data_IF_610171302581
#
_entry.id   IF_610171302581
#
_cell.length_a   1.000
_cell.length_b   1.000
_cell.length_c   1.000
_cell.angle_alpha   90.00
_cell.angle_beta   90.00
_cell.angle_gamma   90.00
#
_symmetry.space_group_name_H-M   'P 1'
#
loop_
_entity.id
_entity.type
_entity.pdbx_description
1 polymer ?
#
# COMPACT_ATOMS: atom_id res chain seq x y z
N UNK A 1 -12.44 -18.99 32.44
CA UNK A 1 -11.62 -20.07 32.09
C UNK A 1 -12.59 -21.26 32.06
N UNK A 2 -13.90 -21.38 32.93
CA UNK A 2 -14.83 -22.51 32.57
C UNK A 2 -15.71 -22.89 31.29
N UNK A 3 -16.40 -21.52 31.34
CA UNK A 3 -16.41 -21.63 29.65
C UNK A 3 -15.89 -22.08 28.28
N UNK A 4 -14.92 -21.91 28.47
CA UNK A 4 -13.62 -22.65 27.46
C UNK A 4 -13.92 -24.03 27.56
N UNK A 5 -13.64 -24.54 28.64
CA UNK A 5 -13.43 -25.82 29.18
C UNK A 5 -14.82 -26.90 28.95
N UNK A 6 -15.70 -26.51 29.13
CA UNK A 6 -16.88 -26.92 29.01
C UNK A 6 -16.97 -26.90 27.16
N UNK A 7 -17.09 -25.85 26.75
CA UNK A 7 -17.19 -26.14 24.92
C UNK A 7 -16.10 -27.03 24.54
N UNK A 8 -14.75 -27.24 24.92
CA UNK A 8 -14.03 -28.67 24.73
C UNK A 8 -14.38 -29.94 25.12
N UNK A 9 -15.21 -29.92 26.57
CA UNK A 9 -15.62 -31.28 26.99
C UNK A 9 -16.74 -31.41 26.25
N UNK A 10 -17.81 -30.45 24.87
CA UNK A 10 -18.78 -30.94 24.72
C UNK A 10 -18.57 -31.05 23.03
N UNK A 11 -17.70 -30.30 22.64
CA UNK A 11 -17.36 -30.40 21.24
C UNK A 11 -16.41 -31.95 21.09
N UNK A 12 -17.00 -32.53 19.95
CA UNK A 12 -16.16 -33.64 20.02
C UNK A 12 -15.29 -33.62 18.83
N UNK A 13 -14.94 -32.97 18.08
CA UNK A 13 -14.38 -32.44 16.86
C UNK A 13 -12.91 -31.98 17.52
N UNK A 14 -13.34 -30.83 18.01
CA UNK A 14 -12.46 -29.91 19.26
C UNK A 14 -11.51 -30.95 20.32
N UNK A 15 -12.33 -32.43 20.39
CA UNK A 15 -11.56 -32.80 21.60
C UNK A 15 -10.31 -33.81 20.92
N UNK A 16 -11.25 -34.65 19.55
CA UNK A 16 -10.35 -35.12 18.44
C UNK A 16 -8.93 -34.14 17.96
N UNK A 17 -9.54 -33.44 17.49
CA UNK A 17 -7.96 -32.08 17.02
C UNK A 17 -7.20 -32.09 18.18
N UNK A 18 -7.78 -31.73 19.38
CA UNK A 18 -6.30 -31.49 20.23
C UNK A 18 -5.64 -33.01 20.44
N UNK A 19 -6.10 -33.89 21.09
CA UNK A 19 -5.85 -35.46 20.83
C UNK A 19 -4.88 -36.05 19.24
N UNK A 20 -4.99 -34.81 18.54
CA UNK A 20 -4.25 -35.55 17.21
C UNK A 20 -3.21 -34.64 17.55
N UNK A 21 -3.03 -33.29 18.08
CA UNK A 21 -2.33 -32.22 18.56
C UNK A 21 -1.44 -32.71 19.39
N UNK A 22 -1.52 -33.20 20.39
CA UNK A 22 -1.19 -33.96 21.36
C UNK A 22 -0.45 -35.33 21.04
N UNK A 23 -0.95 -35.36 20.47
CA UNK A 23 -0.47 -37.12 19.60
C UNK A 23 0.79 -36.92 18.70
N UNK A 24 0.85 -35.47 18.13
CA UNK A 24 2.16 -35.27 16.75
C UNK A 24 1.19 -35.41 15.40
N UNK A 25 0.18 -36.20 15.58
CA UNK A 25 -0.72 -36.38 14.32
C UNK A 25 -1.15 -35.19 13.72
N UNK A 26 -1.35 -34.28 14.04
CA UNK A 26 -1.39 -33.03 13.23
C UNK A 26 -0.81 -31.84 13.60
N UNK A 27 1.04 -31.90 12.95
CA UNK A 27 1.72 -30.70 13.48
C UNK A 27 1.14 -29.50 13.69
N UNK A 28 2.07 -28.70 14.37
CA UNK A 28 1.20 -27.09 14.56
C UNK A 28 1.49 -26.40 13.31
N UNK A 29 1.63 -25.27 13.03
CA UNK A 29 2.21 -24.54 11.72
C UNK A 29 3.54 -24.49 12.00
N UNK A 30 4.42 -24.67 10.55
CA UNK A 30 5.54 -24.20 10.98
C UNK A 30 5.76 -22.74 11.36
N UNK A 31 6.91 -22.52 12.54
CA UNK A 31 7.52 -21.30 12.55
C UNK A 31 7.97 -20.69 11.93
N UNK A 32 7.74 -19.06 11.27
CA UNK A 32 8.13 -18.33 10.30
C UNK A 32 8.13 -17.08 11.25
N UNK A 33 9.49 -16.31 9.82
CA UNK A 33 9.87 -14.73 10.72
C UNK A 33 8.38 -13.75 9.58
N UNK A 34 7.83 -13.15 10.65
CA UNK A 34 7.31 -11.89 9.57
C UNK A 34 7.77 -11.51 8.78
N UNK A 35 7.10 -10.58 7.91
CA UNK A 35 8.04 -10.23 6.65
C UNK A 35 9.25 -10.73 6.05
N UNK A 36 9.74 -11.73 6.20
CA UNK A 36 10.43 -12.41 5.80
C UNK A 36 9.84 -13.96 4.57
N UNK A 37 10.04 -13.77 3.74
CA UNK A 37 9.21 -15.23 2.97
C UNK A 37 10.66 -16.43 2.81
N UNK A 38 10.42 -17.64 2.79
CA UNK A 38 11.37 -17.94 2.73
C UNK A 38 12.21 -18.13 1.32
N UNK A 39 11.39 -17.95 0.25
CA UNK A 39 12.03 -17.56 -1.14
C UNK A 39 12.91 -16.90 -1.13
N UNK A 40 13.47 -15.56 0.07
CA UNK A 40 14.16 -14.86 -0.24
C UNK A 40 15.71 -15.17 -0.57
N UNK A 41 15.75 -16.74 0.49
CA UNK A 41 16.98 -17.13 0.88
C UNK A 41 17.09 -16.49 2.69
N UNK A 42 17.89 -17.33 3.29
CA UNK A 42 18.70 -16.96 4.77
C UNK A 42 19.12 -15.62 4.39
N UNK A 43 20.22 -14.80 3.84
CA UNK A 43 21.07 -13.74 3.76
C UNK A 43 20.45 -12.68 3.13
N UNK A 44 19.17 -12.77 3.16
CA UNK A 44 18.81 -11.38 2.56
C UNK A 44 18.34 -10.32 3.62
N UNK A 45 18.67 -9.19 3.16
CA UNK A 45 19.28 -8.19 4.00
C UNK A 45 18.34 -6.81 3.70
N UNK A 46 17.34 -7.15 2.47
CA UNK A 46 16.44 -6.20 2.29
C UNK A 46 16.80 -5.37 0.79
N UNK A 47 16.25 -4.60 0.20
CA UNK A 47 16.48 -3.64 -1.26
C UNK A 47 17.29 -2.23 -0.42
N UNK A 48 18.37 -2.14 -1.35
CA UNK A 48 19.02 -0.79 -1.13
C UNK A 48 18.46 0.03 -2.16
N UNK A 49 18.63 1.71 -1.75
CA UNK A 49 18.05 2.41 -2.20
C UNK A 49 18.98 2.62 -3.64
N UNK A 50 17.82 2.62 -4.51
CA UNK A 50 18.58 2.70 -6.04
C UNK A 50 18.44 4.24 -6.57
N UNK A 51 19.56 4.91 -7.35
CA UNK A 51 19.39 5.83 -8.42
C UNK A 51 18.59 5.82 -9.14
N UNK A 52 17.51 6.85 -9.57
CA UNK A 52 16.55 6.74 -10.90
C UNK A 52 17.55 6.89 -12.13
N UNK A 53 17.47 5.81 -13.16
CA UNK A 53 18.24 5.78 -14.01
C UNK A 53 16.99 6.51 -15.63
N UNK A 54 15.93 6.38 -15.13
CA UNK A 54 15.07 6.73 -15.95
C UNK A 54 14.49 8.54 -15.93
N UNK A 55 14.41 8.82 -16.78
CA UNK A 55 14.34 10.60 -17.33
C UNK A 55 12.82 10.73 -17.40
N UNK A 56 12.15 11.59 -16.94
CA UNK A 56 10.18 11.85 -17.29
C UNK A 56 10.31 13.44 -17.77
N UNK A 57 9.61 13.60 -18.80
CA UNK A 57 9.22 15.01 -18.90
C UNK A 57 8.30 15.60 -17.09
N UNK A 58 8.48 17.00 -16.99
CA UNK A 58 7.71 17.22 -15.98
C UNK A 58 6.47 17.69 -16.60
N UNK A 59 5.55 17.85 -15.27
CA UNK A 59 4.45 17.95 -15.60
C UNK A 59 4.06 19.64 -16.07
N UNK A 60 2.90 20.07 -16.84
CA UNK A 60 2.59 21.34 -17.44
C UNK A 60 2.69 21.83 -15.68
N UNK A 61 3.59 23.66 -15.57
CA UNK A 61 3.17 24.27 -14.85
C UNK A 61 2.31 24.78 -14.14
N UNK A 62 1.88 25.30 -13.09
CA UNK A 62 0.88 25.89 -12.66
C UNK A 62 0.10 25.17 -11.76
N UNK A 63 -1.12 26.15 -11.53
CA UNK A 63 -2.16 24.47 -10.46
C UNK A 63 -2.96 24.17 -11.05
N UNK A 64 -3.53 23.42 -10.93
CA UNK A 64 -4.99 22.55 -11.81
C UNK A 64 -6.03 23.20 -11.88
N UNK A 65 -6.78 22.99 -13.04
CA UNK A 65 -7.82 23.64 -13.65
C UNK A 65 -9.06 23.37 -13.62
N UNK A 66 -10.10 23.56 -13.20
CA UNK A 66 -11.83 22.98 -13.49
C UNK A 66 -11.64 21.90 -12.23
N UNK A 67 -12.93 21.35 -12.04
CA UNK A 67 -12.68 20.37 -10.98
C UNK A 67 -12.63 19.05 -11.35
N UNK A 68 -12.19 18.29 -10.18
CA UNK A 68 -11.68 16.63 -10.53
C UNK A 68 -13.15 16.13 -9.77
N UNK A 69 -12.98 14.67 -10.51
CA UNK A 69 -14.45 13.74 -9.73
C UNK A 69 -13.09 12.45 -9.31
N UNK A 70 -12.74 12.67 -8.23
CA UNK A 70 -12.21 11.36 -7.44
C UNK A 70 -12.70 10.39 -6.81
N UNK A 71 -12.55 9.03 -7.86
CA UNK A 71 -13.34 7.87 -7.62
C UNK A 71 -12.36 7.19 -6.60
N UNK A 72 -12.60 6.59 -5.79
CA UNK A 72 -12.32 6.06 -4.67
C UNK A 72 -13.17 4.39 -4.30
N UNK A 73 -12.91 3.51 -4.00
CA UNK A 73 -13.39 2.44 -3.74
C UNK A 73 -14.68 2.73 -2.67
N UNK A 74 -15.85 2.68 -2.42
CA UNK A 74 -16.85 3.30 -1.72
C UNK A 74 -17.54 4.48 -1.64
N UNK A 75 -16.37 5.88 -2.42
CA UNK A 75 -16.65 6.90 -2.28
C UNK A 75 -16.22 7.69 -3.89
N UNK A 76 -17.11 8.55 -3.72
CA UNK A 76 -16.68 9.16 -4.98
C UNK A 76 -16.91 11.11 -4.93
N UNK A 77 -15.47 11.74 -4.48
CA UNK A 77 -15.59 12.90 -4.45
C UNK A 77 -15.29 13.89 -5.74
N UNK A 78 -15.64 15.09 -5.28
CA UNK A 78 -15.77 16.27 -6.23
C UNK A 78 -14.54 17.26 -5.45
N UNK A 79 -13.79 17.65 -6.04
CA UNK A 79 -12.96 18.36 -5.69
C UNK A 79 -12.86 19.56 -6.79
N UNK A 80 -12.24 21.46 -6.00
CA UNK A 80 -12.16 22.49 -7.11
C UNK A 80 -10.77 22.90 -6.21
N UNK A 81 -10.00 23.32 -7.22
CA UNK A 81 -8.57 23.89 -7.11
C UNK A 81 -8.91 24.50 -6.11
N UNK A 82 -7.49 24.27 -5.06
CA UNK A 82 -7.36 24.89 -3.98
C UNK A 82 -7.49 23.97 -2.33
N UNK A 83 -8.47 22.66 -2.73
CA UNK A 83 -8.93 21.64 -2.09
C UNK A 83 -7.82 19.97 -2.27
N UNK A 84 -6.68 20.50 -2.65
CA UNK A 84 -5.80 19.28 -2.66
C UNK A 84 -5.43 18.92 -0.93
N UNK A 85 -5.36 19.78 -0.41
CA UNK A 85 -4.78 20.03 0.96
C UNK A 85 -5.45 18.90 1.72
N UNK A 86 -7.12 19.47 1.56
CA UNK A 86 -8.34 18.97 2.02
C UNK A 86 -8.51 17.19 2.17
N UNK A 87 -8.19 17.47 0.74
CA UNK A 87 -8.24 15.83 -0.03
C UNK A 87 -7.05 14.97 0.66
N UNK A 88 -5.93 15.24 0.41
CA UNK A 88 -4.99 14.54 0.87
C UNK A 88 -4.42 13.94 2.04
N UNK A 89 -5.21 14.81 3.36
CA UNK A 89 -5.22 14.74 4.61
C UNK A 89 -6.74 14.41 5.10
N UNK A 90 -7.78 14.02 4.18
CA UNK A 90 -8.87 13.67 4.26
C UNK A 90 -9.29 12.44 5.29
N UNK A 91 -10.08 12.29 6.48
CA UNK A 91 -9.89 10.80 6.98
C UNK A 91 -11.28 10.28 6.40
N UNK A 92 -11.36 9.06 6.21
CA UNK A 92 -12.41 8.15 6.15
C UNK A 92 -12.98 7.16 6.83
N UNK A 93 -13.89 7.16 7.28
CA UNK A 93 -14.39 5.91 7.98
C UNK A 93 -13.86 4.68 7.52
N UNK A 94 -14.50 4.40 6.95
CA UNK A 94 -14.07 3.14 5.68
C UNK A 94 -12.54 2.97 5.39
N UNK A 95 -11.95 2.28 5.81
CA UNK A 95 -10.40 1.77 5.67
C UNK A 95 -10.27 1.73 3.94
N UNK A 96 -10.65 0.85 3.20
CA UNK A 96 -10.54 1.16 1.98
C UNK A 96 -10.54 1.77 1.04
N UNK A 97 -11.77 2.78 1.36
CA UNK A 97 -11.97 4.02 0.84
C UNK A 97 -10.26 4.89 1.28
N UNK A 98 -9.48 4.88 2.12
CA UNK A 98 -8.55 5.92 3.03
C UNK A 98 -7.21 4.79 2.04
N UNK A 99 -7.25 3.73 2.36
CA UNK A 99 -6.14 2.96 1.48
C UNK A 99 -6.51 3.61 0.08
N UNK A 100 -7.57 3.30 -0.80
CA UNK A 100 -7.46 3.98 -1.97
C UNK A 100 -7.05 5.33 -2.14
N UNK A 101 -7.26 6.46 -1.41
CA UNK A 101 -6.68 7.82 -1.53
C UNK A 101 -4.99 7.74 -1.56
N UNK A 102 -4.24 6.80 -0.81
CA UNK A 102 -3.05 6.53 -0.04
C UNK A 102 -2.04 5.66 -1.49
N UNK A 103 -3.38 4.79 -2.20
CA UNK A 103 -2.57 3.54 -3.39
C UNK A 103 -2.85 5.09 -4.53
N UNK A 104 -3.58 6.14 -4.51
CA UNK A 104 -3.49 7.19 -5.66
C UNK A 104 -4.34 6.32 -6.57
N UNK A 105 -5.22 5.29 -5.87
CA UNK A 105 -6.04 4.38 -6.84
C UNK A 105 -7.28 5.14 -8.14
N UNK A 106 -7.43 6.58 -7.84
CA UNK A 106 -8.12 7.27 -8.49
C UNK A 106 -7.36 7.82 -9.98
N UNK A 107 -6.35 7.91 -9.50
CA UNK A 107 -5.33 8.44 -11.39
C UNK A 107 -5.61 7.65 -11.91
N UNK A 108 -5.73 6.14 -12.67
CA UNK A 108 -5.80 5.64 -13.53
C UNK A 108 -7.65 5.62 -13.66
N UNK A 109 -8.21 6.26 -13.14
CA UNK A 109 -9.85 6.42 -13.62
C UNK A 109 -9.90 8.13 -13.96
N UNK A 110 -8.85 8.62 -14.18
CA UNK A 110 -8.90 9.95 -14.93
C UNK A 110 -9.26 9.84 -15.86
N UNK A 111 -10.23 10.79 -16.11
CA UNK A 111 -10.81 10.98 -18.11
C UNK A 111 -9.55 11.46 -18.98
N UNK A 112 -9.97 11.61 -20.06
CA UNK A 112 -9.02 12.21 -20.72
C UNK A 112 -9.15 14.04 -20.68
N UNK A 113 -9.71 14.33 -19.93
CA UNK A 113 -10.04 15.89 -20.14
C UNK A 113 -9.88 16.36 -18.52
N UNK A 114 -9.68 15.31 -17.58
CA UNK A 114 -9.21 15.83 -16.43
C UNK A 114 -7.92 16.28 -16.30
N UNK A 115 -7.66 17.94 -15.95
CA UNK A 115 -6.11 18.02 -15.31
C UNK A 115 -5.35 17.45 -14.86
N UNK A 116 -4.03 16.69 -15.69
CA UNK A 116 -2.88 16.19 -14.78
C UNK A 116 -2.38 16.61 -14.06
N UNK A 117 -1.96 18.05 -13.45
CA UNK A 117 -1.74 18.63 -12.47
C UNK A 117 -2.61 18.39 -11.24
N UNK A 118 -3.94 17.93 -11.47
CA UNK A 118 -4.39 17.78 -9.74
C UNK A 118 -3.73 16.03 -9.35
N UNK A 119 -2.77 15.66 -9.93
CA UNK A 119 -1.94 14.54 -10.02
C UNK A 119 -0.83 14.65 -9.10
N UNK A 120 0.01 16.34 -8.89
CA UNK A 120 0.70 17.15 -8.73
C UNK A 120 0.83 17.73 -7.88
N UNK A 121 -0.12 18.09 -7.57
CA UNK A 121 -0.62 18.89 -6.68
C UNK A 121 -1.19 18.14 -5.62
N UNK A 122 -2.08 17.23 -5.75
CA UNK A 122 -2.47 16.32 -4.57
C UNK A 122 -1.26 15.51 -3.91
N UNK A 123 -0.44 14.87 -4.84
CA UNK A 123 1.26 14.66 -4.41
C UNK A 123 2.04 14.97 -3.66
N UNK A 124 1.80 16.40 -4.11
CA UNK A 124 3.03 17.55 -3.30
C UNK A 124 2.44 17.54 -1.63
N UNK A 125 1.25 17.55 -1.71
CA UNK A 125 0.38 18.17 -0.19
C UNK A 125 0.34 16.51 0.38
N UNK A 126 0.48 15.44 -0.67
CA UNK A 126 0.32 13.83 0.58
C UNK A 126 2.07 13.69 0.85
N UNK A 127 2.93 14.11 0.27
CA UNK A 127 4.62 14.32 0.93
C UNK A 127 4.55 14.94 1.56
N UNK A 128 3.52 16.34 2.13
CA UNK A 128 4.35 17.16 3.56
C UNK A 128 3.75 16.42 4.65
N UNK A 129 2.84 14.98 4.63
CA UNK A 129 2.91 14.22 5.71
C UNK A 129 3.12 13.01 5.73
N UNK A 130 3.23 12.46 4.74
CA UNK A 130 3.77 10.86 4.52
C UNK A 130 4.98 10.76 3.15
N UNK A 131 5.54 12.12 3.20
CA UNK A 131 7.13 11.82 2.45
C UNK A 131 8.18 11.36 3.07
N UNK A 132 7.72 10.50 4.70
CA UNK A 132 8.76 9.48 4.69
C UNK A 132 8.66 8.77 4.98
N UNK A 133 8.82 7.28 4.63
CA UNK A 133 8.86 5.92 5.03
C UNK A 133 8.45 5.64 6.85
N UNK A 134 7.37 5.23 7.11
CA UNK A 134 6.85 4.80 8.12
C UNK A 134 6.49 3.44 8.33
N UNK A 135 5.62 3.17 9.86
CA UNK A 135 5.06 2.24 9.76
C UNK A 135 3.16 2.15 9.88
N UNK A 136 3.09 3.49 9.05
CA UNK A 136 1.94 3.73 8.39
C UNK A 136 0.75 3.04 8.21
N UNK A 137 -0.19 2.96 7.46
CA UNK A 137 -1.37 2.46 6.64
C UNK A 137 -1.32 3.36 5.37
N UNK A 138 -0.04 4.19 5.12
CA UNK A 138 0.38 5.55 3.74
C UNK A 138 1.99 4.33 3.29
N UNK A 139 2.10 3.53 4.12
CA UNK A 139 3.01 2.67 3.97
C UNK A 139 3.39 1.49 4.12
N UNK A 140 2.32 0.84 4.35
CA UNK A 140 2.05 -0.42 4.35
C UNK A 140 2.59 -1.06 2.50
N UNK A 141 3.08 -2.24 2.58
CA UNK A 141 3.59 -2.77 1.53
C UNK A 141 2.90 -2.54 0.61
N UNK A 142 1.64 -3.18 0.12
CA UNK A 142 1.05 -3.19 -0.62
C UNK A 142 0.38 -1.45 -1.46
N UNK A 143 -0.15 -1.00 -0.29
CA UNK A 143 -0.31 0.43 -0.50
C UNK A 143 0.66 1.45 -1.04
N UNK A 144 2.10 0.59 -0.97
CA UNK A 144 2.73 1.94 -1.13
C UNK A 144 3.24 1.03 -2.85
N UNK A 145 3.17 -0.36 -3.14
CA UNK A 145 3.31 -0.83 -4.05
C UNK A 145 2.23 -0.11 -5.23
N UNK A 146 1.09 -0.35 -4.65
CA UNK A 146 -0.16 0.18 -5.69
C UNK A 146 0.30 1.79 -6.35
N UNK A 147 0.91 2.63 -5.34
CA UNK A 147 0.73 4.31 -5.41
C UNK A 147 1.91 4.50 -6.46
N UNK A 148 3.47 3.30 -5.97
CA UNK A 148 3.76 3.42 -6.61
C UNK A 148 3.82 3.27 -8.26
N UNK A 149 3.15 2.19 -8.32
CA UNK A 149 2.67 1.53 -10.14
C UNK A 149 2.08 2.77 -10.98
N UNK A 150 0.60 2.92 -10.16
CA UNK A 150 -0.31 4.49 -9.93
C UNK A 150 1.15 5.36 -10.45
N UNK A 151 1.64 6.00 -9.86
CA UNK A 151 2.81 7.16 -10.17
C UNK A 151 3.46 6.77 -11.06
N UNK A 152 4.24 5.85 -11.09
CA UNK A 152 4.93 5.29 -12.77
C UNK A 152 4.23 5.55 -13.70
N UNK A 153 2.84 5.09 -13.97
CA UNK A 153 2.02 4.46 -15.50
C UNK A 153 1.46 5.91 -15.65
N UNK A 154 1.33 6.87 -14.43
CA UNK A 154 0.99 8.45 -14.75
C UNK A 154 1.98 8.87 -15.37
N UNK A 155 3.50 8.66 -14.69
CA UNK A 155 4.42 9.77 -15.13
C UNK A 155 4.82 9.20 -16.76
N UNK A 156 4.26 8.40 -17.13
CA UNK A 156 4.98 7.41 -18.57
C UNK A 156 4.05 8.48 -19.13
N UNK A 157 2.78 8.81 -19.02
CA UNK A 157 1.83 9.48 -19.86
C UNK A 157 1.95 10.66 -19.69
N UNK A 158 2.20 11.68 -18.28
CA UNK A 158 1.48 12.98 -18.20
C UNK A 158 2.92 13.81 -17.78
N UNK A 159 3.66 12.84 -17.42
CA UNK A 159 5.17 13.61 -16.97
C UNK A 159 5.10 13.05 -15.00
N UNK A 160 6.24 13.79 -14.53
CA UNK A 160 6.24 13.43 -13.19
C UNK A 160 5.28 14.56 -12.22
N UNK A 161 5.04 13.60 -11.21
CA UNK A 161 4.07 14.70 -10.25
C UNK A 161 4.31 15.66 -9.25
N UNK A 162 5.43 16.50 -10.00
CA UNK A 162 6.21 17.15 -8.97
C UNK A 162 7.76 17.54 -9.64
N UNK A 163 8.71 17.82 -8.58
CA UNK A 163 10.28 18.22 -9.10
C UNK A 163 10.68 16.79 -9.10
N UNK A 164 11.50 17.09 -10.25
CA UNK A 164 12.04 15.36 -10.50
C UNK A 164 12.72 15.11 -9.71
N UNK A 165 13.66 15.87 -8.90
CA UNK A 165 14.68 15.43 -8.08
C UNK A 165 13.89 14.51 -6.79
N UNK A 166 13.12 15.47 -6.02
CA UNK A 166 11.96 14.96 -4.90
C UNK A 166 11.23 13.98 -5.35
N UNK A 167 10.80 13.99 -6.70
CA UNK A 167 9.33 12.53 -6.97
C UNK A 167 10.21 11.33 -6.84
N UNK A 168 10.88 11.49 -7.82
CA UNK A 168 12.56 10.31 -8.11
C UNK A 168 12.99 9.82 -6.24
N UNK A 169 13.23 10.56 -5.69
CA UNK A 169 13.93 10.03 -4.61
C UNK A 169 12.78 9.37 -3.82
N UNK A 170 12.09 9.78 -3.85
CA UNK A 170 10.67 9.61 -3.07
C UNK A 170 10.14 8.38 -3.97
N UNK A 171 10.03 8.33 -5.18
CA UNK A 171 9.65 6.72 -5.70
C UNK A 171 10.70 5.76 -5.57
N UNK A 172 12.23 6.07 -5.17
CA UNK A 172 12.93 5.09 -5.13
C UNK A 172 12.82 4.39 -3.91
N UNK A 173 12.22 5.29 -2.38
CA UNK A 173 12.45 4.71 -1.49
C UNK A 173 11.47 4.53 -1.08
N UNK A 174 10.34 3.62 -1.97
CA UNK A 174 9.03 3.03 -1.83
C UNK A 174 10.01 1.24 -1.95
N UNK A 175 10.86 0.79 -2.90
CA UNK A 175 11.60 -0.75 -2.96
C UNK A 175 12.13 -0.86 -1.72
N UNK A 176 12.91 -0.05 -1.01
CA UNK A 176 13.69 -0.48 0.69
C UNK A 176 12.38 -0.28 1.35
N UNK A 177 11.34 0.20 1.64
CA UNK A 177 10.01 0.19 2.40
C UNK A 177 9.58 -0.62 2.44
N UNK A 178 9.26 -1.63 1.22
CA UNK A 178 7.97 -2.93 0.47
C UNK A 178 8.99 -3.85 1.28
N UNK A 179 9.77 -3.89 0.59
CA UNK A 179 11.11 -5.34 0.81
C UNK A 179 10.95 -5.47 2.42
N UNK A 180 11.37 -3.99 3.27
CA UNK A 180 11.20 -4.23 4.69
C UNK A 180 10.12 -5.07 5.44
N UNK A 181 8.78 -4.81 4.93
CA UNK A 181 7.27 -5.16 5.53
C UNK A 181 6.75 -6.05 4.96
N UNK A 182 7.46 -6.94 3.55
CA UNK A 182 6.38 -7.60 2.71
C UNK A 182 5.84 -8.74 4.29
N UNK A 183 3.92 -8.61 2.89
CA UNK A 183 3.31 -9.39 3.80
C UNK A 183 2.76 -11.03 3.97
N UNK A 184 4.21 -11.22 4.52
CA UNK A 184 4.61 -13.00 5.01
C UNK A 184 4.65 -13.07 6.52
N UNK A 185 3.31 -13.82 7.04
CA UNK A 185 2.78 -14.27 7.76
C UNK A 185 2.86 -15.57 7.76
N UNK A 186 3.95 -16.58 7.21
CA UNK A 186 3.74 -17.57 7.07
C UNK A 186 3.28 -18.73 5.74
N UNK A 187 3.10 -19.97 5.44
CA UNK A 187 2.82 -20.49 4.53
C UNK A 187 1.32 -20.93 4.12
N UNK A 188 0.59 -20.72 5.63
CA UNK A 188 -0.87 -20.60 5.70
C UNK A 188 -1.76 -19.57 5.90
N UNK A 189 -0.75 -18.45 5.90
CA UNK A 189 -1.73 -17.40 6.14
C UNK A 189 -1.45 -15.51 5.74
N UNK A 190 -0.31 -15.94 4.36
CA UNK A 190 0.44 -15.46 3.70
C UNK A 190 -0.61 -15.27 2.42
N UNK A 191 -1.37 -14.32 1.93
CA UNK A 191 -2.73 -13.84 0.84
C UNK A 191 -1.40 -13.72 -0.53
N UNK A 192 -2.17 -13.39 -1.46
CA UNK A 192 -1.54 -12.72 -2.98
C UNK A 192 -0.70 -11.62 -2.62
N UNK A 193 -0.79 -10.58 -1.51
CA UNK A 193 -0.46 -9.58 -1.59
C UNK A 193 1.35 -9.60 -1.73
N UNK A 194 1.55 -10.83 -0.81
CA UNK A 194 3.09 -10.95 -1.04
C UNK A 194 3.82 -10.97 -2.41
N UNK A 195 3.15 -11.55 -3.14
CA UNK A 195 3.59 -11.81 -4.84
C UNK A 195 3.42 -10.27 -5.33
N UNK A 196 2.45 -9.85 -5.06
CA UNK A 196 1.90 -8.74 -6.05
C UNK A 196 2.68 -7.34 -5.23
N UNK A 197 3.62 -7.52 -4.37
CA UNK A 197 4.60 -6.54 -4.17
C UNK A 197 5.86 -6.76 -5.00
#
# INVERSE_FOLDING_TARGET
MIRKARQLAADPVLRRWLALRALRRTPGEPGFTAHRPPSLGQDWAGLELEAARTVFSPLPEGPPRGRLCVRLPGATLEIEPGGEAALAMRLFDDPETRLGLHRFAWVPLMKTDDDPRWVGAVWREWRTRFGTPDDSWAWHPYTAAERAINLLSFARRHGLPGPAEDTLAMLAAHAPAIAARLEYFGEHHTSNHLFNN
#
